data_IF_612151189593
#
_entry.id   IF_612151189593
#
_cell.length_a   1.000
_cell.length_b   1.000
_cell.length_c   1.000
_cell.angle_alpha   90.00
_cell.angle_beta   90.00
_cell.angle_gamma   90.00
#
_symmetry.space_group_name_H-M   'P 1'
#
loop_
_entity.id
_entity.type
_entity.pdbx_description
1 polymer ?
#
# COMPACT_ATOMS: atom_id res chain seq x y z
N UNK A 1 -17.41 -18.10 1.17
CA UNK A 1 -16.60 -18.80 1.29
C UNK A 1 -15.30 -17.24 1.23
N UNK A 2 -15.65 -16.45 0.44
CA UNK A 2 -14.90 -14.92 0.49
C UNK A 2 -14.67 -14.12 1.39
N UNK A 3 -15.02 -14.26 2.15
CA UNK A 3 -14.91 -12.92 3.65
C UNK A 3 -14.12 -13.93 4.50
N UNK A 4 -13.93 -14.98 4.46
CA UNK A 4 -12.56 -15.87 5.63
C UNK A 4 -11.40 -15.51 4.83
N UNK A 5 -10.93 -15.38 3.30
CA UNK A 5 -9.99 -14.89 2.82
C UNK A 5 -9.45 -13.53 3.03
N UNK A 6 -10.66 -12.78 2.75
CA UNK A 6 -10.39 -11.02 3.30
C UNK A 6 -9.82 -10.88 4.63
N UNK A 7 -10.74 -11.63 5.85
CA UNK A 7 -10.55 -11.41 7.10
C UNK A 7 -8.99 -12.10 7.35
N UNK A 8 -8.31 -13.09 6.69
CA UNK A 8 -7.25 -13.43 6.68
C UNK A 8 -5.96 -12.93 5.77
N UNK A 9 -6.56 -12.32 4.82
CA UNK A 9 -5.65 -11.01 4.27
C UNK A 9 -5.21 -9.84 4.93
N UNK A 10 -6.49 -9.65 5.04
CA UNK A 10 -6.22 -8.49 6.97
C UNK A 10 -5.55 -8.82 8.21
N UNK A 11 -5.69 -9.76 8.66
CA UNK A 11 -5.12 -10.34 9.63
C UNK A 11 -3.39 -10.31 9.25
N UNK A 12 -3.05 -10.91 7.75
CA UNK A 12 -1.61 -10.92 7.68
C UNK A 12 -1.13 -9.44 7.40
N UNK A 13 -2.25 -8.65 6.43
CA UNK A 13 -1.98 -7.47 6.19
C UNK A 13 -1.39 -6.55 7.74
N UNK A 14 -2.28 -6.86 8.89
CA UNK A 14 -2.18 -6.15 10.27
C UNK A 14 -1.04 -6.53 11.15
N UNK A 15 -0.30 -8.31 10.47
CA UNK A 15 0.18 -9.09 11.75
C UNK A 15 1.70 -8.83 10.89
N UNK A 16 2.04 -7.70 9.91
CA UNK A 16 3.53 -7.83 9.30
C UNK A 16 3.75 -6.02 9.43
N UNK A 17 3.27 -5.64 11.34
CA UNK A 17 3.85 -5.07 12.22
C UNK A 17 5.38 -5.87 12.54
N UNK A 18 5.92 -6.19 11.76
CA UNK A 18 6.81 -7.14 12.30
C UNK A 18 8.29 -7.28 11.37
N UNK A 19 8.38 -6.22 10.61
CA UNK A 19 9.35 -5.77 10.08
C UNK A 19 9.68 -4.45 10.06
N UNK A 20 10.24 -3.78 11.58
CA UNK A 20 11.23 -2.71 11.81
C UNK A 20 10.86 -2.80 13.22
N UNK A 21 12.09 -2.88 13.99
CA UNK A 21 12.17 -2.77 15.67
C UNK A 21 13.01 -1.42 15.54
N UNK A 22 12.32 -0.51 15.30
CA UNK A 22 13.38 0.99 14.59
C UNK A 22 12.51 2.29 14.99
N UNK A 23 11.12 2.32 14.55
CA UNK A 23 10.29 3.42 14.60
C UNK A 23 8.99 3.45 15.23
N UNK A 24 9.23 4.40 15.93
CA UNK A 24 7.83 4.82 16.74
C UNK A 24 6.73 5.79 16.24
N UNK A 25 6.79 5.26 14.40
CA UNK A 25 5.54 5.96 14.16
C UNK A 25 4.30 5.44 13.89
N UNK A 26 3.46 6.08 14.93
CA UNK A 26 2.31 6.07 15.00
C UNK A 26 1.59 6.05 13.78
N UNK A 27 1.07 5.74 13.09
CA UNK A 27 0.32 5.57 11.64
C UNK A 27 -1.03 5.71 11.75
N UNK A 28 -1.93 6.57 11.16
CA UNK A 28 -3.33 6.81 11.53
C UNK A 28 -4.25 5.68 10.87
N UNK A 29 -5.32 5.29 10.76
CA UNK A 29 -6.15 4.39 10.26
C UNK A 29 -6.41 4.98 8.68
N UNK A 30 -6.71 6.15 8.59
CA UNK A 30 -6.50 6.64 7.05
C UNK A 30 -5.53 6.53 6.52
N UNK A 31 -4.16 7.01 7.15
CA UNK A 31 -2.83 6.63 6.40
C UNK A 31 -2.79 5.07 5.79
N UNK A 32 -3.02 4.24 6.99
CA UNK A 32 -2.79 2.48 6.94
C UNK A 32 -4.15 2.13 5.58
N UNK A 33 -5.14 2.35 5.74
CA UNK A 33 -5.86 2.39 4.51
C UNK A 33 -5.46 2.83 2.90
N UNK A 34 -4.79 4.28 3.20
CA UNK A 34 -4.47 4.64 1.90
C UNK A 34 -3.16 3.74 1.39
N UNK A 35 -2.08 3.45 2.29
CA UNK A 35 -1.16 2.76 1.97
C UNK A 35 -1.61 1.43 1.45
N UNK A 36 -2.81 0.82 1.97
CA UNK A 36 -3.32 -0.82 1.60
C UNK A 36 -3.68 -0.37 0.16
N UNK A 37 -4.64 0.42 -0.03
CA UNK A 37 -5.15 0.68 -1.37
C UNK A 37 -4.50 0.84 -2.41
N UNK A 38 -3.10 1.99 -2.12
CA UNK A 38 -2.13 2.47 -2.87
C UNK A 38 -0.95 1.27 -3.84
N UNK A 39 -1.00 0.07 -2.37
CA UNK A 39 -0.46 -1.31 -2.98
C UNK A 39 -1.12 -1.90 -3.33
N UNK A 40 -2.22 -1.98 -3.23
CA UNK A 40 -3.38 -3.02 -4.18
C UNK A 40 -3.43 -2.18 -5.85
N UNK A 41 -3.43 -0.97 -6.03
CA UNK A 41 -3.85 -0.16 -7.55
C UNK A 41 -2.11 -0.76 -7.78
N UNK A 42 -0.80 -0.09 -7.43
CA UNK A 42 0.51 -0.91 -8.03
C UNK A 42 0.36 -2.27 -8.51
N UNK A 43 -0.34 -3.37 -7.82
CA UNK A 43 -0.01 -4.85 -8.05
C UNK A 43 -1.46 -4.80 -9.21
N UNK A 44 -2.31 -4.15 -9.58
CA UNK A 44 -3.25 -4.46 -10.21
C UNK A 44 -2.86 -3.80 -11.90
N UNK A 45 -2.08 -2.23 -11.35
CA UNK A 45 -1.07 -1.94 -13.09
C UNK A 45 -0.24 -2.86 -13.47
N UNK A 46 0.19 -3.62 -12.91
CA UNK A 46 1.42 -4.58 -13.20
C UNK A 46 1.13 -5.86 -13.62
N UNK A 47 -0.53 -6.12 -12.90
CA UNK A 47 -1.21 -7.10 -13.10
C UNK A 47 -2.02 -7.36 -14.87
N UNK A 48 -2.61 -5.73 -15.06
CA UNK A 48 -2.62 -5.26 -16.64
C UNK A 48 -1.81 -4.99 -17.33
N UNK A 49 -0.46 -4.98 -17.06
CA UNK A 49 0.93 -4.01 -17.55
C UNK A 49 0.45 -3.54 -18.55
N UNK A 50 0.05 -2.29 -17.35
CA UNK A 50 -0.14 -1.27 -17.63
C UNK A 50 0.86 -0.25 -17.17
N UNK A 51 2.10 -0.77 -16.63
CA UNK A 51 3.11 0.04 -16.09
C UNK A 51 4.10 0.03 -17.64
N UNK A 52 4.85 1.17 -17.44
CA UNK A 52 6.11 1.78 -18.56
C UNK A 52 7.04 1.43 -17.45
N UNK A 53 7.94 0.09 -17.11
CA UNK A 53 9.11 0.22 -16.66
C UNK A 53 9.11 0.68 -15.13
N UNK A 54 9.96 1.64 -14.97
CA UNK A 54 9.82 2.50 -14.04
C UNK A 54 9.46 3.93 -13.95
N UNK A 55 8.79 4.11 -15.11
CA UNK A 55 8.07 5.20 -15.43
C UNK A 55 6.60 5.66 -15.31
N UNK A 56 6.41 4.32 -15.08
CA UNK A 56 4.41 4.97 -14.37
C UNK A 56 4.86 4.92 -12.70
N UNK A 57 3.58 5.89 -12.16
CA UNK A 57 3.81 6.35 -10.84
C UNK A 57 2.28 6.51 -10.90
N UNK A 58 1.71 6.02 -9.32
CA UNK A 58 0.69 6.17 -9.18
C UNK A 58 0.83 7.15 -7.27
N UNK A 59 -0.13 7.97 -7.30
CA UNK A 59 0.00 8.36 -5.87
C UNK A 59 -1.63 8.70 -4.96
N UNK A 60 -1.38 8.45 -3.43
CA UNK A 60 -2.26 8.73 -3.26
C UNK A 60 -2.93 9.32 -1.83
N UNK A 61 -3.34 10.99 -1.85
CA UNK A 61 -3.66 11.27 -0.52
C UNK A 61 -4.14 11.03 0.54
N UNK A 62 -3.43 11.20 1.71
CA UNK A 62 -4.37 10.85 2.74
C UNK A 62 -5.11 11.39 3.35
N UNK A 63 -6.52 11.23 3.59
CA UNK A 63 -7.29 11.78 4.04
C UNK A 63 -7.18 13.07 5.50
N UNK A 64 -7.32 14.19 4.87
CA UNK A 64 -7.64 15.30 5.87
C UNK A 64 -6.16 15.92 6.13
N UNK A 65 -5.10 15.42 4.93
CA UNK A 65 -3.38 15.35 5.18
C UNK A 65 -3.44 16.29 3.68
N UNK A 66 -2.39 16.87 3.37
CA UNK A 66 -1.70 17.63 2.53
C UNK A 66 -0.82 16.60 1.74
N UNK A 67 -0.15 15.73 2.64
CA UNK A 67 0.64 14.88 1.85
C UNK A 67 0.22 13.62 1.08
N UNK A 68 1.16 12.85 -0.03
CA UNK A 68 0.91 12.10 -1.05
C UNK A 68 1.65 11.06 -0.73
N UNK A 69 1.50 9.57 -0.84
CA UNK A 69 1.75 8.34 -1.05
C UNK A 69 2.36 8.19 -2.25
N UNK A 70 3.72 7.62 -2.33
CA UNK A 70 4.15 7.32 -3.53
C UNK A 70 5.46 6.08 -3.18
N UNK A 71 5.62 5.33 -4.50
CA UNK A 71 6.11 4.05 -4.21
C UNK A 71 8.05 4.95 -4.17
N UNK A 72 8.91 4.29 -3.33
CA UNK A 72 10.59 4.45 -3.93
C UNK A 72 10.60 4.51 -5.34
N UNK A 73 11.51 5.68 -5.58
CA UNK A 73 11.87 5.83 -7.26
C UNK A 73 12.72 4.23 -7.25
N UNK A 74 12.85 3.97 -8.77
CA UNK A 74 13.28 2.63 -9.03
C UNK A 74 13.06 1.07 -8.47
N UNK A 75 11.67 1.10 -7.67
CA UNK A 75 11.49 -0.68 -8.12
C UNK A 75 10.31 -0.55 -9.17
N UNK A 76 9.83 -1.56 -9.06
CA UNK A 76 9.07 -2.69 -9.96
C UNK A 76 7.68 -1.84 -9.55
N UNK A 77 6.54 -2.57 -9.81
CA UNK A 77 5.16 -2.50 -9.64
C UNK A 77 4.65 -3.43 -8.97
#
# INVERSE_FOLDING_TARGET
MTAKIMESAMEIVMKKQLFDKGSSYEMSAEEWQARCDLAAAYRLVAYFGWDDLIGTHLSARIAGKEEFLMNPLGLMF
#
